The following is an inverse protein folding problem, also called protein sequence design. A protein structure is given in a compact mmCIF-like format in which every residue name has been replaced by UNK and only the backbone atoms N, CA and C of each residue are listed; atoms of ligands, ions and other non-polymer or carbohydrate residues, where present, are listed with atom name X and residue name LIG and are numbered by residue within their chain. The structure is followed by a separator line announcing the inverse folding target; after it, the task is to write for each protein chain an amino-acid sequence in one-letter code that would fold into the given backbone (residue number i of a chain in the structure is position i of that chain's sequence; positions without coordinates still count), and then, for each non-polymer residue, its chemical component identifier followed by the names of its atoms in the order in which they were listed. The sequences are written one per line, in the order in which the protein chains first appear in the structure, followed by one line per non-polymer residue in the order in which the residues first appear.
data_IF_277694288125
#
_entry.id   IF_277694288125
#
_cell.length_a   1.000
_cell.length_b   1.000
_cell.length_c   1.000
_cell.angle_alpha   90.00
_cell.angle_beta   90.00
_cell.angle_gamma   90.00
#
_symmetry.space_group_name_H-M   'P 1'
#
loop_
_entity.id
_entity.type
_entity.pdbx_description
1 polymer ?
#
# COMPACT_ATOMS: atom_id res chain seq x y z
N UNK A 1 6.26 5.29 -1.18
CA UNK A 1 7.81 5.06 -1.73
C UNK A 1 7.53 3.41 -1.36
N UNK A 2 7.33 2.82 -2.64
CA UNK A 2 7.12 1.54 -2.39
C UNK A 2 8.91 0.97 -1.90
N UNK A 3 8.80 -0.08 -0.76
CA UNK A 3 9.42 -1.16 -0.63
C UNK A 3 9.75 -2.23 -1.20
N UNK A 4 9.52 -2.25 -1.97
CA UNK A 4 9.91 -3.98 -3.36
C UNK A 4 10.73 -4.71 -2.82
N UNK A 5 11.39 -4.65 -2.11
CA UNK A 5 12.13 -5.48 -1.13
C UNK A 5 12.39 -5.23 0.19
N UNK A 6 12.42 -6.17 1.18
CA UNK A 6 13.13 -6.12 2.73
C UNK A 6 14.32 -5.08 2.92
N UNK A 7 15.08 -5.12 1.62
CA UNK A 7 16.23 -4.38 1.62
C UNK A 7 16.32 -3.18 0.58
N UNK A 8 15.65 -3.31 -0.19
CA UNK A 8 15.16 -2.60 -0.68
C UNK A 8 15.49 -0.81 -0.54
N UNK A 9 16.36 0.13 -1.37
CA UNK A 9 16.22 1.59 -1.56
C UNK A 9 14.43 2.43 -2.13
N UNK A 10 13.81 2.94 -1.65
CA UNK A 10 12.44 3.71 -1.69
C UNK A 10 13.06 4.53 -3.26
N UNK A 11 12.68 4.10 -3.65
CA UNK A 11 13.06 4.56 -5.26
C UNK A 11 11.92 5.88 -5.52
N UNK A 12 11.48 7.10 -5.56
CA UNK A 12 10.30 7.54 -6.22
C UNK A 12 10.30 7.34 -7.86
N UNK A 13 9.10 7.00 -8.27
CA UNK A 13 8.69 6.47 -10.02
C UNK A 13 8.15 7.41 -10.37
N UNK A 14 8.14 8.09 -11.28
CA UNK A 14 7.46 9.15 -11.97
C UNK A 14 6.40 8.62 -12.61
N UNK A 15 6.06 7.68 -12.76
CA UNK A 15 4.67 6.96 -13.61
C UNK A 15 4.58 6.14 -12.72
N UNK A 16 2.99 6.22 -12.24
CA UNK A 16 2.73 5.20 -11.64
C UNK A 16 2.58 3.49 -12.37
N UNK A 17 2.73 2.84 -11.78
CA UNK A 17 2.59 0.90 -12.08
C UNK A 17 1.18 1.12 -12.66
N UNK A 18 1.20 0.52 -13.39
CA UNK A 18 -0.41 0.37 -14.35
C UNK A 18 -0.08 -1.02 -15.15
N UNK A 19 -1.61 -1.88 -14.29
CA UNK A 19 -1.64 -3.44 -15.23
C UNK A 19 -2.93 -3.54 -15.52
N UNK A 20 -3.21 -4.26 -16.90
CA UNK A 20 -4.67 -4.73 -17.05
C UNK A 20 -4.99 -6.24 -16.56
N UNK A 21 -5.87 -5.97 -15.92
CA UNK A 21 -6.17 -7.14 -15.19
C UNK A 21 -7.10 -7.96 -15.50
N UNK A 22 -7.63 -7.20 -16.66
CA UNK A 22 -8.11 -8.53 -17.69
C UNK A 22 -7.27 -9.44 -18.34
N UNK A 23 -6.44 -8.74 -18.47
CA UNK A 23 -4.78 -9.98 -19.18
C UNK A 23 -3.75 -10.89 -17.94
N UNK A 24 -4.04 -9.78 -17.28
CA UNK A 24 -2.58 -9.52 -16.53
C UNK A 24 -3.62 -10.17 -15.09
N UNK A 25 -4.49 -11.06 -14.52
CA UNK A 25 -4.96 -10.59 -13.14
C UNK A 25 -3.80 -10.93 -11.85
N UNK A 26 -2.76 -11.05 -11.91
CA UNK A 26 -1.99 -11.64 -10.88
C UNK A 26 -0.90 -9.62 -10.79
N UNK A 27 -0.95 -9.21 -11.63
CA UNK A 27 0.05 -7.90 -11.90
C UNK A 27 1.48 -8.48 -11.78
N UNK A 28 1.51 -9.73 -13.09
CA UNK A 28 2.93 -10.16 -12.71
C UNK A 28 3.56 -9.14 -14.05
N UNK A 29 2.85 -8.03 -14.78
CA UNK A 29 3.61 -7.52 -15.98
C UNK A 29 4.57 -6.48 -15.32
N UNK A 30 5.25 -6.38 -14.33
CA UNK A 30 5.93 -5.21 -13.65
C UNK A 30 7.39 -5.29 -14.40
N UNK A 31 7.67 -5.80 -15.47
CA UNK A 31 9.38 -5.91 -16.11
C UNK A 31 9.49 -4.56 -17.16
N UNK A 32 10.69 -3.96 -16.98
CA UNK A 32 10.58 -2.60 -18.03
C UNK A 32 10.26 -2.43 -19.14
N UNK A 33 10.23 -3.91 -20.19
CA UNK A 33 9.84 -3.62 -21.19
C UNK A 33 8.76 -3.68 -21.29
N UNK A 34 7.66 -5.15 -21.00
CA UNK A 34 5.94 -5.46 -20.70
C UNK A 34 5.34 -4.09 -20.14
N UNK A 35 6.09 -3.28 -18.95
CA UNK A 35 5.34 -2.04 -18.20
C UNK A 35 5.14 -0.88 -19.12
N UNK A 36 6.55 -0.93 -20.13
CA UNK A 36 6.96 0.66 -21.04
C UNK A 36 6.03 0.38 -22.11
N UNK A 37 5.66 -0.86 -23.28
CA UNK A 37 4.68 -0.99 -24.20
C UNK A 37 3.47 -0.71 -23.32
N UNK A 38 3.10 -0.87 -22.40
CA UNK A 38 1.66 -0.85 -21.90
C UNK A 38 1.08 0.73 -21.62
N UNK A 39 2.04 1.44 -20.96
CA UNK A 39 2.38 2.87 -20.27
C UNK A 39 1.85 3.37 -21.93
N UNK A 40 2.85 3.11 -22.64
CA UNK A 40 2.51 4.01 -23.97
C UNK A 40 1.14 3.66 -24.69
N UNK A 41 0.85 2.57 -24.74
CA UNK A 41 -0.43 2.13 -25.46
C UNK A 41 -1.84 2.86 -24.29
N UNK A 42 -1.25 3.11 -23.21
CA UNK A 42 -2.36 3.51 -22.18
C UNK A 42 -2.37 4.99 -21.86
N UNK A 43 -1.45 5.83 -22.52
CA UNK A 43 -1.39 7.48 -21.94
C UNK A 43 -2.41 7.82 -22.32
N UNK A 44 -3.30 7.92 -23.24
CA UNK A 44 -4.52 8.61 -23.40
C UNK A 44 -5.41 8.43 -22.05
N UNK A 45 -5.36 7.64 -21.71
CA UNK A 45 -6.07 7.66 -19.63
C UNK A 45 -5.98 8.22 -18.92
N UNK A 46 -4.27 8.76 -18.61
CA UNK A 46 -3.55 10.27 -17.56
C UNK A 46 -4.99 10.95 -17.29
N UNK A 47 -5.45 11.43 -18.41
CA UNK A 47 -6.68 12.93 -18.60
C UNK A 47 -7.58 12.13 -17.55
N UNK A 48 -8.59 11.19 -17.95
CA UNK A 48 -9.71 10.76 -17.45
C UNK A 48 -9.15 10.10 -15.62
N UNK A 49 -8.49 9.55 -15.35
CA UNK A 49 -7.92 9.18 -14.10
C UNK A 49 -7.34 10.46 -13.08
N UNK A 50 -7.16 11.20 -13.92
CA UNK A 50 -6.62 12.58 -13.00
C UNK A 50 -8.12 13.35 -12.54
N UNK A 51 -8.89 13.41 -13.16
CA UNK A 51 -10.24 13.64 -12.68
C UNK A 51 -10.93 12.86 -11.80
N UNK A 52 -10.69 11.68 -11.54
CA UNK A 52 -11.58 10.48 -10.80
C UNK A 52 -10.40 10.43 -9.80
N UNK A 53 -9.03 10.42 -9.68
CA UNK A 53 -8.49 10.81 -8.70
C UNK A 53 -8.95 12.13 -7.70
N UNK A 54 -8.92 13.00 -8.73
CA UNK A 54 -9.22 14.55 -7.53
C UNK A 54 -10.48 14.88 -7.11
N UNK A 55 -11.46 13.76 -7.88
CA UNK A 55 -13.25 13.55 -7.18
C UNK A 55 -12.96 12.66 -5.42
N UNK A 56 -11.92 11.82 -5.99
CA UNK A 56 -11.79 11.19 -4.74
C UNK A 56 -10.91 11.55 -3.95
N UNK A 57 -10.18 12.22 -4.36
CA UNK A 57 -9.54 13.27 -3.10
C UNK A 57 -10.41 13.92 -2.47
N UNK A 58 -11.22 14.77 -2.83
CA UNK A 58 -12.55 15.54 -2.84
C UNK A 58 -13.50 14.89 -1.73
N UNK A 59 -13.65 13.78 -1.86
CA UNK A 59 -14.35 13.01 -1.20
C UNK A 59 -14.04 12.70 0.48
N UNK A 60 -12.62 12.09 0.02
CA UNK A 60 -12.01 11.85 1.42
C UNK A 60 -12.00 13.09 2.39
N UNK A 61 -11.56 14.78 1.63
CA UNK A 61 -11.79 15.33 2.59
C UNK A 61 -13.22 15.78 3.15
N UNK A 62 -14.09 15.78 2.30
CA UNK A 62 -15.71 15.76 2.52
C UNK A 62 -16.18 14.45 3.34
N UNK A 63 -15.64 13.48 3.16
CA UNK A 63 -15.35 12.45 4.45
C UNK A 63 -14.46 11.88 4.77
N UNK A 64 -14.03 11.94 6.08
CA UNK A 64 -12.78 11.44 6.83
C UNK A 64 -12.55 10.23 7.11
N UNK A 65 -11.54 9.44 6.68
CA UNK A 65 -11.45 8.02 7.05
C UNK A 65 -11.41 7.62 8.75
N UNK A 66 -12.84 7.14 8.75
CA UNK A 66 -13.32 6.28 10.23
C UNK A 66 -11.94 5.60 11.19
N UNK A 67 -11.58 4.87 10.18
CA UNK A 67 -10.34 3.97 10.66
C UNK A 67 -9.41 5.18 10.91
N UNK A 68 -9.01 5.66 12.07
CA UNK A 68 -8.04 6.33 12.09
C UNK A 68 -6.37 5.34 12.11
N UNK A 69 -5.42 5.88 11.43
CA UNK A 69 -4.58 5.17 11.02
C UNK A 69 -3.93 4.53 12.55
N UNK A 70 -4.14 2.88 12.84
CA UNK A 70 -3.89 2.39 13.66
C UNK A 70 -2.89 2.98 14.14
N UNK A 71 -2.04 3.59 14.94
CA UNK A 71 -0.58 3.35 15.73
C UNK A 71 -0.19 2.16 15.97
N UNK A 72 -0.19 1.79 15.16
CA UNK A 72 0.38 0.15 15.34
C UNK A 72 1.85 0.40 15.76
N UNK A 73 2.14 0.87 16.96
CA UNK A 73 3.67 1.14 17.12
C UNK A 73 4.31 -0.65 17.81
N UNK A 74 4.75 -1.51 16.90
CA UNK A 74 5.18 -2.58 16.71
C UNK A 74 6.54 -2.94 17.15
N UNK A 75 6.91 -1.60 18.05
CA UNK A 75 8.26 -1.46 18.81
C UNK A 75 8.39 -2.27 20.22
N UNK A 76 7.23 -2.06 21.04
CA UNK A 76 7.05 -2.61 21.77
C UNK A 76 6.00 -3.74 22.39
N UNK A 77 5.63 -4.16 21.21
CA UNK A 77 4.87 -5.73 21.19
C UNK A 77 5.54 -6.98 21.60
N UNK A 78 6.97 -7.09 21.83
CA UNK A 78 7.70 -8.34 22.35
C UNK A 78 7.59 -7.99 24.06
N UNK A 79 7.90 -6.71 24.43
CA UNK A 79 8.03 -6.42 25.34
C UNK A 79 6.66 -6.51 26.34
N UNK A 80 5.93 -5.95 25.24
CA UNK A 80 3.93 -6.14 26.19
C UNK A 80 3.74 -7.54 26.13
N UNK A 81 4.04 -8.36 25.39
CA UNK A 81 3.54 -9.74 25.42
C UNK A 81 5.07 -10.48 26.68
N UNK A 82 5.88 -10.17 26.77
CA UNK A 82 6.72 -10.41 27.90
C UNK A 82 6.31 -10.13 29.13
N UNK A 83 5.53 -9.20 29.41
CA UNK A 83 4.93 -8.68 30.52
C UNK A 83 3.90 -9.25 31.10
N UNK A 84 3.00 -9.32 30.06
CA UNK A 84 1.89 -9.85 29.82
C UNK A 84 2.06 -11.13 30.44
N UNK A 85 2.58 -12.01 30.08
CA UNK A 85 3.29 -13.41 30.50
C UNK A 85 3.68 -13.58 32.06
N UNK A 86 4.63 -12.44 32.73
CA UNK A 86 4.83 -12.23 34.29
C UNK A 86 3.69 -11.62 34.59
N UNK A 87 3.01 -11.31 34.24
CA UNK A 87 1.38 -10.63 35.66
C UNK A 87 0.25 -11.79 35.57
N UNK A 88 0.47 -13.12 34.87
CA UNK A 88 -0.39 -14.10 35.06
C UNK A 88 -0.11 -15.14 36.48
N UNK A 89 -0.49 -14.14 37.48
CA UNK A 89 -0.19 -15.37 38.99
C UNK A 89 -0.61 -16.44 38.27
N UNK A 90 0.06 -17.81 38.85
CA UNK A 90 -0.71 -19.20 38.48
C UNK A 90 -1.33 -19.31 39.27
N UNK A 91 -3.05 -19.01 38.62
CA UNK A 91 -3.84 -19.72 39.08
C UNK A 91 -3.80 -21.17 39.40
N UNK A 92 -3.93 -21.20 41.07
CA UNK A 92 -4.05 -22.40 41.88
C UNK A 92 -4.34 -23.49 41.43
N UNK A 93 -3.68 -24.73 41.18
CA UNK A 93 -3.95 -26.15 41.07
C UNK A 93 -3.99 -26.59 42.40
#
# INVERSE_FOLDING_TARGET
SLKEDYYSDLRPRTITMLFNLRSDPFESYDSKDSYGHLVQKAAWMSGPLGELIGNHLKSLAEYPPVQAAKSFDRSNMVQEFLQQRRQQPAAQR
#
